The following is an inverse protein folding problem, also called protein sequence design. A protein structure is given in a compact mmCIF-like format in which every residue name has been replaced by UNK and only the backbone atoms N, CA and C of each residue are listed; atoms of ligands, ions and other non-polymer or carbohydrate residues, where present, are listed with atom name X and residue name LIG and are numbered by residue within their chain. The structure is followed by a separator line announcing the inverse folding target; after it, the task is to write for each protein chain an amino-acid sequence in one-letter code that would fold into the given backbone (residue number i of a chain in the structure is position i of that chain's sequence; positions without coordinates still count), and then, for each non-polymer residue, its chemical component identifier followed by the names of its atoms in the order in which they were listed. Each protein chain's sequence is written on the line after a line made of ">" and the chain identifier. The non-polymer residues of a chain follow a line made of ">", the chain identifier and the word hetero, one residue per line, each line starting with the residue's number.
data_IF_728961346542
#
_entry.id   IF_728961346542
#
_cell.length_a   1.000
_cell.length_b   1.000
_cell.length_c   1.000
_cell.angle_alpha   90.00
_cell.angle_beta   90.00
_cell.angle_gamma   90.00
#
_symmetry.space_group_name_H-M   'P 1'
#
loop_
_entity.id
_entity.type
_entity.pdbx_description
1 polymer ?
#
# COMPACT_ATOMS: atom_id res chain seq x y z
N UNK A 1 -20.44 23.80 -4.54
CA UNK A 1 -19.15 23.56 -5.87
C UNK A 1 -19.78 23.40 -7.55
N UNK A 2 -19.35 24.33 -8.09
CA UNK A 2 -19.80 23.86 -9.13
C UNK A 2 -19.29 22.44 -9.98
N UNK A 3 -19.74 21.80 -10.77
CA UNK A 3 -19.31 20.94 -11.40
C UNK A 3 -18.46 21.16 -12.79
N UNK A 4 -16.98 21.15 -12.38
CA UNK A 4 -16.10 21.31 -13.88
C UNK A 4 -16.44 20.02 -14.53
N UNK A 5 -16.42 20.70 -15.72
CA UNK A 5 -16.73 19.43 -17.07
C UNK A 5 -15.61 19.14 -17.94
N UNK A 6 -14.92 18.72 -17.98
CA UNK A 6 -13.68 17.99 -18.96
C UNK A 6 -14.18 17.84 -20.54
N UNK A 7 -13.92 18.44 -21.54
CA UNK A 7 -13.69 17.83 -22.69
C UNK A 7 -12.61 17.34 -23.32
N UNK A 8 -12.52 16.49 -22.59
CA UNK A 8 -11.00 15.64 -22.86
C UNK A 8 -11.26 15.15 -24.56
N UNK A 9 -10.05 15.49 -25.04
CA UNK A 9 -10.02 14.83 -26.91
C UNK A 9 -8.78 13.81 -26.76
N UNK A 10 -9.48 12.80 -27.28
CA UNK A 10 -8.58 11.49 -27.87
C UNK A 10 -6.75 12.00 -27.78
N UNK A 11 -6.47 13.13 -28.37
CA UNK A 11 -5.14 13.65 -27.90
C UNK A 11 -4.71 13.97 -26.70
N UNK A 12 -5.47 14.25 -26.16
CA UNK A 12 -5.49 14.76 -24.67
C UNK A 12 -4.98 13.66 -23.20
N UNK A 13 -5.43 12.25 -23.99
CA UNK A 13 -4.50 11.03 -23.69
C UNK A 13 -3.24 10.76 -23.77
N UNK A 14 -2.82 10.67 -22.56
CA UNK A 14 -1.19 10.33 -23.27
C UNK A 14 -1.01 8.58 -21.88
N UNK A 15 -0.14 8.00 -22.96
CA UNK A 15 0.58 6.54 -22.07
C UNK A 15 2.03 6.89 -21.59
N UNK A 16 2.31 6.90 -20.39
CA UNK A 16 3.49 6.43 -19.73
C UNK A 16 3.51 5.19 -19.47
N UNK A 17 4.51 4.82 -20.12
CA UNK A 17 5.43 3.24 -19.77
C UNK A 17 6.46 3.60 -19.35
N UNK A 18 6.65 2.28 -18.24
CA UNK A 18 7.62 2.30 -17.16
C UNK A 18 8.57 1.07 -17.64
N UNK A 19 9.65 1.62 -18.45
CA UNK A 19 10.64 -0.22 -18.92
C UNK A 19 10.42 -1.37 -18.08
N UNK A 20 10.61 -0.90 -16.98
CA UNK A 20 10.59 -2.10 -15.75
C UNK A 20 9.63 -2.31 -15.08
N UNK A 21 8.67 -1.30 -15.35
CA UNK A 21 7.76 -1.44 -14.05
C UNK A 21 7.87 -0.29 -12.69
N UNK A 22 6.80 0.08 -12.05
CA UNK A 22 6.75 1.16 -11.22
C UNK A 22 6.37 0.30 -9.99
N UNK A 23 6.32 0.06 -8.75
CA UNK A 23 5.80 0.32 -7.55
C UNK A 23 5.03 1.05 -7.09
N UNK A 24 3.69 1.06 -6.89
CA UNK A 24 3.00 1.96 -6.01
C UNK A 24 2.49 1.60 -5.15
N UNK A 25 2.95 1.81 -3.74
CA UNK A 25 2.96 1.55 -2.37
C UNK A 25 1.95 2.92 -1.23
N UNK A 26 0.91 2.54 -1.21
CA UNK A 26 -0.35 3.73 -0.55
C UNK A 26 -0.38 3.50 0.96
N UNK A 27 -0.46 3.93 1.80
CA UNK A 27 -1.27 3.85 3.22
C UNK A 27 -1.99 4.96 3.73
N UNK A 28 -3.08 4.68 4.05
CA UNK A 28 -3.43 6.15 4.67
C UNK A 28 -4.92 5.29 5.70
N UNK A 29 -5.14 6.24 6.42
CA UNK A 29 -6.14 6.13 7.91
C UNK A 29 -6.49 7.11 8.51
N UNK A 30 -6.86 7.13 9.60
CA UNK A 30 -7.02 8.06 10.31
C UNK A 30 -6.17 8.34 11.69
N UNK A 31 -5.77 9.56 12.12
CA UNK A 31 -4.64 9.59 13.05
C UNK A 31 -5.52 10.37 14.14
N UNK A 32 -4.49 10.26 15.93
CA UNK A 32 -5.45 10.65 16.97
C UNK A 32 -6.49 11.70 16.76
N UNK A 33 -6.03 12.97 15.56
CA UNK A 33 -6.67 13.77 15.80
C UNK A 33 -8.16 14.09 14.90
N UNK A 34 -8.59 12.89 14.51
CA UNK A 34 -9.70 12.24 13.58
C UNK A 34 -9.02 12.66 12.04
N UNK A 35 -8.32 13.13 11.45
CA UNK A 35 -8.17 13.91 10.13
C UNK A 35 -7.25 12.39 9.61
N UNK A 36 -7.81 12.76 8.38
CA UNK A 36 -7.27 11.59 7.46
C UNK A 36 -5.73 11.87 7.26
N UNK A 37 -4.73 10.73 7.37
CA UNK A 37 -3.80 10.65 6.36
C UNK A 37 -3.56 10.19 4.97
N UNK A 38 -2.48 10.45 4.16
CA UNK A 38 -2.66 9.52 3.07
C UNK A 38 -1.01 9.59 2.93
N UNK A 39 0.01 8.64 2.46
CA UNK A 39 1.11 8.26 1.33
C UNK A 39 1.05 7.97 0.64
N UNK A 40 1.71 8.12 -0.12
CA UNK A 40 2.16 6.79 -1.45
C UNK A 40 3.88 7.11 -1.52
N UNK A 41 4.24 5.94 -1.43
CA UNK A 41 5.78 5.64 -1.85
C UNK A 41 5.72 5.02 -3.36
N UNK A 42 6.17 5.46 -3.90
CA UNK A 42 6.52 5.27 -5.81
C UNK A 42 8.00 5.09 -5.56
N UNK A 43 8.22 3.25 -6.34
CA UNK A 43 9.76 2.97 -6.38
C UNK A 43 9.86 2.34 -7.71
N UNK A 44 11.14 2.00 -7.83
CA UNK A 44 11.71 1.53 -9.45
C UNK A 44 11.24 0.10 -9.52
N UNK A 45 11.21 -0.69 -8.35
CA UNK A 45 11.06 -2.57 -8.53
C UNK A 45 10.11 -2.92 -7.64
N UNK A 46 9.59 -4.22 -7.64
CA UNK A 46 8.73 -4.42 -6.34
C UNK A 46 10.11 -4.84 -4.82
N UNK A 47 11.15 -5.82 -5.63
CA UNK A 47 12.67 -5.78 -4.69
C UNK A 47 12.35 -4.15 -3.75
N UNK A 48 12.85 -3.40 -4.88
CA UNK A 48 12.85 -1.91 -3.87
C UNK A 48 11.36 -1.92 -2.80
N UNK A 49 10.41 -1.83 -3.08
CA UNK A 49 9.44 -1.79 -2.46
C UNK A 49 9.05 -2.15 -0.73
N UNK A 50 9.46 -3.88 -1.60
CA UNK A 50 9.42 -5.18 -0.26
C UNK A 50 10.54 -4.25 0.64
N UNK A 51 11.85 -4.28 0.58
CA UNK A 51 13.00 -3.12 1.30
C UNK A 51 12.66 -1.83 1.87
N UNK A 52 11.74 -1.03 1.62
CA UNK A 52 11.46 0.08 2.08
C UNK A 52 10.07 0.86 2.83
N UNK A 53 9.46 -0.59 2.00
CA UNK A 53 7.80 -0.91 2.85
C UNK A 53 7.81 -0.23 4.23
N UNK A 54 8.47 -1.17 5.14
CA UNK A 54 8.21 -1.86 6.20
C UNK A 54 8.91 -0.53 7.44
N UNK A 55 10.14 0.10 6.94
CA UNK A 55 9.91 1.01 7.58
C UNK A 55 9.28 2.69 7.18
N UNK A 56 8.82 2.73 6.06
CA UNK A 56 8.15 4.32 5.90
C UNK A 56 6.74 3.48 6.05
N UNK A 57 6.55 2.67 5.63
CA UNK A 57 4.80 2.60 6.42
C UNK A 57 4.98 2.72 8.33
N UNK A 58 6.15 2.23 8.66
CA UNK A 58 5.68 2.93 10.27
C UNK A 58 5.97 4.29 10.57
N UNK A 59 6.93 5.01 10.03
CA UNK A 59 7.04 6.59 9.92
C UNK A 59 6.07 7.04 9.73
N UNK A 60 4.78 6.75 8.47
CA UNK A 60 3.72 7.51 8.23
C UNK A 60 2.39 7.13 9.25
N UNK A 61 2.53 5.85 9.91
CA UNK A 61 1.67 5.62 10.98
C UNK A 61 2.08 6.05 12.19
N UNK A 62 2.94 6.04 12.37
CA UNK A 62 3.78 6.82 14.15
C UNK A 62 3.65 8.27 13.61
N UNK A 63 3.87 8.97 12.87
CA UNK A 63 3.85 10.26 13.12
C UNK A 63 2.02 10.58 12.95
N UNK A 64 1.27 9.70 12.68
CA UNK A 64 0.40 10.39 13.04
C UNK A 64 -0.68 9.97 13.90
N UNK A 65 0.02 9.03 14.58
CA UNK A 65 -0.37 8.03 16.05
C UNK A 65 0.10 8.02 17.29
N UNK A 66 0.33 8.73 18.08
CA UNK A 66 0.75 8.86 19.48
C UNK A 66 1.49 7.39 19.62
N UNK A 67 0.11 6.57 20.37
CA UNK A 67 0.29 5.01 20.71
C UNK A 67 0.89 4.33 19.86
N UNK A 68 2.01 4.13 19.53
CA UNK A 68 2.59 3.22 18.47
C UNK A 68 2.73 1.94 18.77
N UNK A 69 3.32 1.33 20.10
CA UNK A 69 3.32 0.16 20.58
C UNK A 69 1.78 -0.51 20.76
N UNK A 70 0.75 0.27 21.09
CA UNK A 70 -0.63 0.05 21.24
C UNK A 70 -0.97 -0.56 19.89
N UNK A 71 -0.96 0.55 18.95
CA UNK A 71 -1.74 0.33 17.66
C UNK A 71 -0.57 -1.01 16.61
N UNK A 72 0.34 -1.02 17.33
CA UNK A 72 1.32 -1.98 16.65
C UNK A 72 0.71 -3.41 17.29
N UNK A 73 0.54 -3.31 18.32
CA UNK A 73 -0.21 -5.06 18.91
C UNK A 73 -1.46 -5.02 18.44
N UNK A 74 -2.45 -4.33 18.43
CA UNK A 74 -3.83 -4.37 17.75
C UNK A 74 -3.86 -5.24 16.44
N UNK A 75 -2.45 -4.25 15.65
CA UNK A 75 -2.60 -4.89 14.41
C UNK A 75 -2.28 -6.73 14.17
N UNK A 76 -0.83 -7.10 15.24
CA UNK A 76 -1.09 -8.48 15.29
C UNK A 76 -2.07 -9.61 16.07
N UNK A 77 -2.71 -8.66 16.54
CA UNK A 77 -3.90 -9.31 17.18
C UNK A 77 -4.89 -9.92 15.90
N UNK A 78 -5.09 -8.39 15.36
CA UNK A 78 -5.78 -7.99 14.32
C UNK A 78 -5.55 -9.60 13.48
N UNK A 79 -4.06 -9.63 13.00
CA UNK A 79 -3.27 -10.33 11.92
C UNK A 79 -3.62 -12.11 12.82
N UNK A 80 -3.46 -12.38 13.96
CA UNK A 80 -3.78 -13.71 14.31
C UNK A 80 -5.30 -14.23 14.42
N UNK A 81 -6.45 -13.14 14.99
CA UNK A 81 -7.20 -13.39 14.47
C UNK A 81 -7.95 -13.56 13.37
N UNK A 82 -7.65 -13.03 12.17
CA UNK A 82 -7.67 -13.14 10.94
C UNK A 82 -7.15 -13.63 9.54
N UNK A 83 -5.95 -13.60 10.12
CA UNK A 83 -5.48 -14.09 8.89
C UNK A 83 -4.01 -14.71 9.34
N UNK A 84 -3.87 -15.86 10.45
CA UNK A 84 -3.23 -16.77 11.02
C UNK A 84 -3.36 -17.75 9.61
N UNK A 85 -3.58 -18.01 8.89
CA UNK A 85 -3.42 -19.09 7.98
C UNK A 85 -3.38 -18.52 6.53
N UNK A 86 -3.72 -17.53 5.92
CA UNK A 86 -3.87 -17.24 5.20
C UNK A 86 -2.39 -16.02 4.73
N UNK A 87 -2.30 -15.15 6.34
CA UNK A 87 -1.20 -14.28 5.86
C UNK A 87 -0.28 -14.75 6.83
N UNK A 88 -0.33 -15.28 7.98
CA UNK A 88 0.99 -15.49 9.11
C UNK A 88 2.00 -16.62 8.27
N UNK A 89 1.04 -17.89 8.74
CA UNK A 89 1.51 -18.83 8.08
C UNK A 89 2.07 -19.31 6.73
N UNK A 90 1.32 -18.70 5.86
CA UNK A 90 1.34 -18.67 4.49
C UNK A 90 2.87 -17.77 4.09
N UNK A 91 3.11 -15.97 5.00
CA UNK A 91 4.25 -15.95 4.53
C UNK A 91 5.30 -16.53 5.13
N UNK A 92 5.28 -17.09 6.67
CA UNK A 92 6.18 -17.59 7.06
C UNK A 92 6.95 -18.77 6.42
N UNK A 93 5.90 -19.81 5.65
CA UNK A 93 6.73 -20.70 4.80
C UNK A 93 6.98 -20.02 3.36
N UNK A 94 6.17 -19.34 2.75
CA UNK A 94 6.84 -18.56 1.73
C UNK A 94 8.71 -18.00 2.21
N UNK A 95 8.58 -17.56 3.09
CA UNK A 95 10.32 -16.83 3.60
C UNK A 95 10.86 -18.13 3.34
N UNK A 96 10.39 -19.50 4.17
CA UNK A 96 11.44 -20.72 4.30
C UNK A 96 11.36 -21.13 2.91
N UNK A 97 10.64 -21.44 2.03
CA UNK A 97 10.10 -22.00 0.82
C UNK A 97 11.19 -21.26 -0.12
N UNK A 98 10.34 -20.04 -0.75
CA UNK A 98 11.15 -19.48 -1.52
C UNK A 98 12.59 -18.45 -1.49
N UNK A 99 12.71 -18.02 0.01
CA UNK A 99 14.15 -17.03 0.73
C UNK A 99 15.03 -17.78 1.18
N UNK A 100 15.07 -19.19 1.79
CA UNK A 100 16.13 -19.75 2.27
C UNK A 100 16.17 -19.65 3.76
N UNK A 101 14.75 -19.21 4.24
CA UNK A 101 15.36 -18.54 6.28
C UNK A 101 14.62 -20.53 6.62
N UNK A 102 15.68 -20.80 6.83
CA UNK A 102 15.68 -22.22 8.01
C UNK A 102 15.37 -22.20 9.39
N UNK A 103 15.57 -21.05 9.37
CA UNK A 103 14.96 -21.12 11.23
C UNK A 103 13.54 -20.92 11.01
N UNK A 104 12.75 -20.52 9.99
CA UNK A 104 10.93 -20.03 10.04
C UNK A 104 10.60 -21.47 10.03
N UNK A 105 11.24 -22.55 9.54
CA UNK A 105 10.54 -23.79 8.87
C UNK A 105 9.81 -24.26 9.94
N UNK A 106 10.29 -24.38 11.10
CA UNK A 106 9.83 -24.77 12.80
C UNK A 106 9.12 -23.72 13.63
N UNK A 107 9.30 -22.88 13.18
CA UNK A 107 8.96 -21.55 14.41
C UNK A 107 7.49 -21.60 14.48
N UNK A 108 7.16 -21.61 15.52
CA UNK A 108 6.18 -21.21 15.92
C UNK A 108 5.17 -19.65 14.68
N UNK A 109 3.99 -19.49 14.44
CA UNK A 109 3.26 -18.96 13.70
C UNK A 109 3.22 -17.27 14.47
N UNK A 110 2.97 -17.42 15.62
CA UNK A 110 2.77 -16.29 16.92
C UNK A 110 4.40 -15.54 17.13
N UNK A 111 5.10 -16.47 17.47
CA UNK A 111 6.87 -16.05 17.87
C UNK A 111 7.82 -15.75 16.00
N UNK A 112 7.00 -16.50 14.99
CA UNK A 112 7.30 -15.49 13.31
C UNK A 112 6.92 -14.24 13.83
N UNK A 113 5.56 -13.95 13.37
CA UNK A 113 5.06 -12.40 13.31
C UNK A 113 5.79 -11.19 14.60
N UNK A 114 6.00 -11.83 15.43
CA UNK A 114 6.49 -11.19 16.60
C UNK A 114 8.21 -10.71 16.71
N UNK A 115 8.72 -11.94 15.92
CA UNK A 115 10.31 -11.77 15.62
C UNK A 115 11.15 -10.95 15.52
N UNK A 116 10.55 -10.11 14.45
CA UNK A 116 11.32 -8.91 13.68
C UNK A 116 10.48 -7.57 13.83
N UNK A 117 10.23 -6.31 14.00
CA UNK A 117 9.13 -5.64 13.47
C UNK A 117 8.29 -5.19 12.36
N UNK A 118 9.78 -5.71 11.27
CA UNK A 118 9.24 -5.84 9.88
C UNK A 118 8.15 -6.76 9.58
N UNK A 119 8.04 -8.24 10.21
CA UNK A 119 7.55 -9.00 9.80
C UNK A 119 5.84 -8.42 9.71
N UNK A 120 5.53 -7.58 10.53
CA UNK A 120 4.12 -7.14 10.74
C UNK A 120 4.00 -6.35 9.42
N UNK A 121 4.67 -5.78 8.61
CA UNK A 121 4.53 -4.79 7.37
C UNK A 121 4.48 -5.72 6.47
N UNK A 122 5.59 -6.25 6.70
CA UNK A 122 5.91 -7.76 4.86
C UNK A 122 4.80 -8.44 4.90
N UNK A 123 4.00 -8.88 6.41
CA UNK A 123 2.96 -9.61 6.60
C UNK A 123 1.48 -9.23 6.11
N UNK A 124 1.62 -7.77 6.40
CA UNK A 124 0.43 -6.89 5.44
C UNK A 124 0.86 -7.02 3.96
N UNK A 125 1.44 -6.70 4.03
CA UNK A 125 2.21 -6.60 2.06
C UNK A 125 1.49 -8.46 1.86
N UNK A 126 2.08 -9.21 2.34
CA UNK A 126 2.04 -10.46 1.42
C UNK A 126 0.54 -10.48 1.30
N UNK A 127 -0.17 -10.22 2.42
CA UNK A 127 -1.89 -10.51 2.43
C UNK A 127 -2.28 -9.58 1.43
N UNK A 128 -2.31 -8.37 1.01
CA UNK A 128 -2.37 -7.43 0.27
C UNK A 128 -1.95 -7.92 -1.43
N UNK A 129 -0.96 -8.65 -1.47
CA UNK A 129 -0.56 -8.78 -2.84
C UNK A 129 -1.03 -10.52 -2.99
N UNK A 130 -1.16 -11.29 -2.29
CA UNK A 130 -2.19 -12.80 -2.16
C UNK A 130 -3.14 -12.61 -2.44
N UNK A 131 -3.84 -11.85 -1.53
CA UNK A 131 -5.17 -12.39 -1.11
C UNK A 131 -6.20 -11.46 -1.57
N UNK A 132 -5.82 -10.07 -1.16
CA UNK A 132 -7.26 -9.06 -1.55
C UNK A 132 -6.64 -7.91 -3.08
N UNK A 133 -5.82 -8.49 -3.70
CA UNK A 133 -5.87 -7.93 -5.26
C UNK A 133 -5.14 -6.68 -5.01
N UNK A 134 -4.05 -6.79 -3.99
CA UNK A 134 -2.78 -5.83 -3.51
C UNK A 134 -4.14 -4.41 -2.71
N UNK A 135 -4.92 -5.04 -2.03
CA UNK A 135 -6.09 -3.70 -1.60
C UNK A 135 -6.13 -4.81 -0.23
N UNK A 136 -5.90 -4.01 0.96
CA UNK A 136 -6.43 -4.63 2.32
C UNK A 136 -6.58 -3.23 3.50
N UNK A 137 -7.43 -3.80 3.87
CA UNK A 137 -8.32 -2.44 4.84
C UNK A 137 -8.32 -3.25 6.60
N UNK A 138 -8.01 -2.41 7.38
CA UNK A 138 -7.65 -3.20 8.53
C UNK A 138 -8.66 -2.45 9.58
N UNK A 139 -9.41 -2.56 10.62
CA UNK A 139 -10.43 -1.75 11.17
C UNK A 139 -9.26 -1.53 12.67
N UNK A 140 -8.07 -1.39 12.16
CA UNK A 140 -7.59 -0.13 13.45
C UNK A 140 -7.18 0.81 12.66
N UNK A 141 -8.02 2.32 13.14
CA UNK A 141 -7.93 3.34 12.75
C UNK A 141 -8.28 3.55 11.37
N UNK A 142 -9.06 2.48 10.65
CA UNK A 142 -9.47 2.32 9.36
C UNK A 142 -7.81 2.45 8.63
N UNK A 143 -6.85 1.87 9.17
CA UNK A 143 -5.78 2.17 8.20
C UNK A 143 -5.72 0.77 7.23
N UNK A 144 -5.43 1.99 5.81
CA UNK A 144 -5.50 0.58 5.01
C UNK A 144 -4.46 0.97 3.47
N UNK A 145 -3.90 -0.20 3.19
CA UNK A 145 -2.72 -0.53 2.60
C UNK A 145 -2.99 -1.09 1.35
N UNK A 146 -2.32 0.01 -0.21
CA UNK A 146 -2.59 -0.67 -1.61
C UNK A 146 -1.24 -1.08 -1.88
N UNK A 147 -1.06 -1.75 -2.85
CA UNK A 147 -0.19 -1.93 -3.46
C UNK A 147 0.05 -2.07 -5.08
N UNK A 148 0.27 -1.72 -6.14
CA UNK A 148 0.28 -2.02 -7.47
C UNK A 148 1.80 -1.97 -7.86
N UNK A 149 2.01 -2.92 -8.97
CA UNK A 149 2.99 -3.18 -9.78
C UNK A 149 2.53 -2.40 -11.43
N UNK A 150 3.03 -1.26 -11.68
CA UNK A 150 2.27 -0.89 -12.69
C UNK A 150 3.08 -0.45 -13.89
N UNK A 151 3.10 -1.21 -15.52
CA UNK A 151 3.74 -0.92 -16.68
C UNK A 151 3.29 0.40 -16.94
N UNK A 152 2.29 0.40 -16.87
CA UNK A 152 1.32 1.55 -17.76
C UNK A 152 0.65 2.69 -16.91
N UNK A 153 0.59 3.75 -17.36
CA UNK A 153 -0.11 4.98 -16.14
C UNK A 153 -0.56 5.48 -17.92
N UNK A 154 -2.31 5.35 -17.60
CA UNK A 154 -2.79 6.20 -18.82
C UNK A 154 -2.61 7.68 -17.71
N UNK A 155 -2.30 8.53 -18.74
CA UNK A 155 -1.75 10.28 -17.91
C UNK A 155 -2.92 11.28 -19.09
N UNK A 156 -3.57 12.26 -18.31
CA UNK A 156 -4.35 13.22 -19.41
C UNK A 156 -3.44 14.58 -18.73
N UNK A 157 -3.86 14.72 -20.47
CA UNK A 157 -2.70 16.20 -20.14
C UNK A 157 -3.90 17.21 -20.25
N UNK A 158 -4.03 18.36 -19.63
CA UNK A 158 -4.76 18.82 -18.86
C UNK A 158 -4.66 20.38 -19.80
N UNK A 159 -3.11 20.54 -20.09
CA UNK A 159 -2.62 21.79 -20.62
C UNK A 159 -2.61 21.88 -22.62
N UNK A 160 -3.16 20.69 -22.94
CA UNK A 160 -3.51 21.22 -24.52
C UNK A 160 -4.66 22.43 -24.92
N UNK A 161 -3.90 23.11 -26.16
CA UNK A 161 -4.93 23.85 -26.22
C UNK A 161 -6.64 23.42 -26.47
N UNK A 162 -7.19 23.58 -26.21
CA UNK A 162 -8.90 23.53 -26.07
C UNK A 162 -9.49 23.18 -24.87
N UNK A 163 -8.61 22.27 -23.81
CA UNK A 163 -8.99 22.33 -22.43
C UNK A 163 -9.17 23.39 -21.77
N UNK A 164 -10.55 23.72 -21.24
CA UNK A 164 -10.91 25.11 -20.89
C UNK A 164 -10.09 26.26 -19.98
N UNK A 165 -9.89 27.24 -20.59
CA UNK A 165 -9.06 28.29 -19.99
C UNK A 165 -10.49 29.11 -19.65
N UNK A 166 -11.69 29.21 -19.95
CA UNK A 166 -13.11 29.33 -19.62
C UNK A 166 -14.08 29.03 -18.97
N UNK A 167 -15.11 29.32 -17.92
CA UNK A 167 -15.70 28.50 -17.52
C UNK A 167 -17.07 28.47 -17.63
N UNK A 168 -17.22 28.77 -19.33
CA UNK A 168 -18.06 28.53 -20.05
C UNK A 168 -18.20 27.50 -21.08
N UNK A 169 -19.31 26.83 -21.16
CA UNK A 169 -19.42 25.47 -21.88
C UNK A 169 -19.72 26.35 -23.54
N UNK A 170 -18.56 25.79 -24.67
CA UNK A 170 -18.29 26.14 -26.06
C UNK A 170 -19.08 24.95 -26.57
N UNK A 171 -20.31 26.20 -27.38
CA UNK A 171 -21.69 24.79 -28.02
C UNK A 171 -20.97 24.67 -29.06
#
# INVERSE_FOLDING_TARGET
>A
MEKKVYNLKKSSLGKVTFLDGTSFCMIQGKGDNGESFRDILIVRSAEEAIRKFPQWSSEIVYSNIADKLGTHNKIIDWLIENWMEKGIVSFKNEMYENFGFEEFKDMDPITFIKSEPEMVALTLVHIAARYTNGYLKMPINDIEISLRFIKNVLTINFWEEGNPKTEKPQI
#
